data_IF_653892725036
#
_entry.id   IF_653892725036
#
_cell.length_a   1.000
_cell.length_b   1.000
_cell.length_c   1.000
_cell.angle_alpha   90.00
_cell.angle_beta   90.00
_cell.angle_gamma   90.00
#
_symmetry.space_group_name_H-M   'P 1'
#
loop_
_entity.id
_entity.type
_entity.pdbx_description
1 polymer ?
#
# COMPACT_ATOMS: atom_id res chain seq x y z
N UNK A 1 -12.15 -5.65 1.11
CA UNK A 1 -11.38 -5.87 2.57
C UNK A 1 -9.75 -5.70 2.28
N UNK A 2 -8.97 -4.99 3.04
CA UNK A 2 -7.12 -4.93 2.85
C UNK A 2 -6.82 -6.84 3.17
N UNK A 3 -5.99 -7.15 1.79
CA UNK A 3 -5.73 -8.58 1.61
C UNK A 3 -3.93 -7.91 2.76
N UNK A 4 -3.52 -9.87 2.91
CA UNK A 4 -2.61 -10.21 4.12
C UNK A 4 -1.31 -8.83 3.26
N UNK A 5 -1.30 -9.37 1.51
CA UNK A 5 -0.21 -8.14 0.63
C UNK A 5 -0.42 -7.01 1.23
N UNK A 6 -1.75 -6.38 1.12
CA UNK A 6 -1.54 -4.82 1.62
C UNK A 6 -1.20 -4.42 3.38
N UNK A 7 -1.43 -5.20 3.66
CA UNK A 7 -1.38 -5.33 5.06
C UNK A 7 0.66 -5.40 5.76
N UNK A 8 1.00 -6.21 4.95
CA UNK A 8 2.50 -6.47 4.82
C UNK A 8 3.16 -5.40 4.12
N UNK A 9 2.75 -5.12 3.21
CA UNK A 9 3.43 -4.08 2.29
C UNK A 9 3.51 -2.70 3.74
N UNK A 10 2.37 -2.56 4.09
CA UNK A 10 2.40 -1.45 5.50
C UNK A 10 3.60 -1.82 6.68
N UNK A 11 3.35 -3.04 7.22
CA UNK A 11 5.07 -3.50 7.74
C UNK A 11 6.14 -3.21 7.49
N UNK A 12 6.49 -3.78 6.08
CA UNK A 12 7.52 -3.41 5.22
C UNK A 12 8.39 -2.07 5.29
N UNK A 13 7.10 -1.32 5.02
CA UNK A 13 7.63 0.35 4.97
C UNK A 13 7.48 0.99 6.38
N UNK A 14 7.02 0.65 7.53
CA UNK A 14 6.90 0.86 8.64
C UNK A 14 8.30 0.52 9.15
N UNK A 15 8.76 -0.51 9.19
CA UNK A 15 9.97 -1.67 9.62
C UNK A 15 11.67 -0.17 8.71
N UNK A 16 11.20 0.11 7.44
CA UNK A 16 11.99 0.87 7.10
C UNK A 16 12.41 2.27 7.44
N UNK A 17 10.89 2.51 7.83
CA UNK A 17 11.15 4.00 8.54
C UNK A 17 11.95 4.22 9.57
N UNK A 18 11.34 2.62 10.49
CA UNK A 18 11.79 3.16 11.87
C UNK A 18 13.59 2.43 11.78
N UNK A 19 13.70 1.58 10.72
CA UNK A 19 15.23 1.30 11.22
C UNK A 19 16.32 2.10 9.98
N UNK A 20 15.88 2.00 8.93
CA UNK A 20 16.93 2.77 7.99
C UNK A 20 17.46 4.31 8.14
N UNK A 21 18.56 4.29 8.35
CA UNK A 21 19.88 5.66 8.62
C UNK A 21 20.43 5.64 7.29
N UNK A 22 19.48 6.44 6.79
CA UNK A 22 20.41 6.74 4.80
C UNK A 22 20.89 5.23 4.12
N UNK A 23 20.90 4.31 4.95
CA UNK A 23 21.59 2.65 4.12
C UNK A 23 20.40 2.15 3.93
N UNK A 24 20.53 1.34 2.69
CA UNK A 24 19.94 0.10 2.30
C UNK A 24 19.98 -0.98 3.16
N UNK A 25 18.64 -1.35 3.25
CA UNK A 25 18.23 -2.20 4.39
C UNK A 25 18.16 -3.93 4.06
N UNK A 26 18.74 -5.00 3.83
CA UNK A 26 18.59 -6.24 3.16
C UNK A 26 16.99 -6.86 3.49
N UNK A 27 17.06 -7.44 2.93
CA UNK A 27 15.55 -8.20 2.99
C UNK A 27 15.57 -9.10 4.08
N UNK A 28 15.92 -9.84 4.13
CA UNK A 28 16.59 -10.92 5.44
C UNK A 28 16.46 -10.20 6.80
N UNK A 29 16.78 -8.53 6.69
CA UNK A 29 16.82 -8.15 7.89
C UNK A 29 15.49 -7.88 8.24
N UNK A 30 14.35 -7.77 7.34
CA UNK A 30 13.14 -7.22 7.37
C UNK A 30 12.23 -8.56 7.47
N UNK A 31 12.33 -9.43 7.09
CA UNK A 31 11.75 -10.76 6.98
C UNK A 31 12.16 -11.11 8.94
N UNK A 32 13.16 -10.83 9.02
CA UNK A 32 13.44 -11.46 10.45
C UNK A 32 12.66 -10.53 11.44
N UNK A 33 12.71 -9.14 11.31
CA UNK A 33 11.90 -8.41 12.12
C UNK A 33 10.57 -8.44 12.16
N UNK A 34 9.98 -8.85 11.28
CA UNK A 34 8.71 -8.71 10.68
C UNK A 34 8.50 -10.22 11.00
N UNK A 35 9.01 -11.33 11.50
CA UNK A 35 8.98 -12.30 11.30
C UNK A 35 7.86 -13.54 9.87
N UNK A 36 8.14 -12.74 8.51
CA UNK A 36 7.76 -13.15 7.30
C UNK A 36 8.53 -14.15 6.68
N UNK A 37 8.29 -14.72 5.27
CA UNK A 37 8.80 -15.00 4.78
C UNK A 37 9.67 -14.25 3.78
N UNK A 38 11.22 -14.44 3.42
CA UNK A 38 11.66 -13.73 2.58
C UNK A 38 11.24 -13.73 1.06
N UNK A 39 10.83 -14.95 1.02
CA UNK A 39 10.32 -15.29 -0.81
C UNK A 39 9.06 -14.30 -0.38
N UNK A 40 8.01 -14.35 0.60
CA UNK A 40 6.94 -13.30 0.33
C UNK A 40 7.15 -12.05 0.00
N UNK A 41 7.69 -11.57 1.21
CA UNK A 41 8.20 -10.29 1.05
C UNK A 41 9.04 -9.68 -0.38
N UNK A 42 9.76 -10.31 -1.00
CA UNK A 42 10.52 -10.52 -2.09
C UNK A 42 9.10 -9.83 -3.37
N UNK A 43 7.97 -10.66 -3.30
CA UNK A 43 6.89 -9.90 -4.32
C UNK A 43 6.40 -8.65 -3.82
N UNK A 44 6.51 -8.51 -2.66
CA UNK A 44 5.79 -7.57 -2.06
C UNK A 44 6.66 -6.05 -2.04
N UNK A 45 8.03 -6.45 -1.93
CA UNK A 45 8.55 -5.38 -2.28
C UNK A 45 9.06 -4.62 -3.82
N UNK A 46 8.87 -6.12 -4.52
CA UNK A 46 9.12 -5.76 -6.03
C UNK A 46 8.04 -5.12 -6.66
N UNK A 47 6.90 -5.00 -5.83
CA UNK A 47 5.45 -4.30 -6.26
C UNK A 47 5.56 -2.85 -5.59
N UNK A 48 6.39 -2.74 -4.43
CA UNK A 48 6.67 -1.37 -3.74
C UNK A 48 7.77 -0.43 -4.80
N UNK A 49 9.14 -1.51 -5.08
CA UNK A 49 9.39 -0.72 -6.09
C UNK A 49 9.05 -0.29 -7.75
N UNK A 50 8.07 -0.88 -8.09
CA UNK A 50 7.55 -1.08 -9.23
C UNK A 50 6.63 0.56 -9.16
N UNK A 51 6.17 0.59 -7.91
CA UNK A 51 5.05 1.78 -7.79
C UNK A 51 6.01 2.98 -7.29
N UNK A 52 7.17 3.18 -7.43
CA UNK A 52 8.11 4.33 -6.95
C UNK A 52 8.04 4.21 -5.39
N UNK A 53 7.88 3.46 -4.57
CA UNK A 53 7.41 3.69 -3.32
C UNK A 53 8.63 3.38 -2.25
N UNK A 54 9.75 2.36 -3.18
CA UNK A 54 10.74 2.32 -2.79
C UNK A 54 11.48 2.20 -3.42
N UNK A 55 13.19 2.35 -2.94
CA UNK A 55 14.39 1.95 -3.91
C UNK A 55 14.99 0.66 -3.73
N UNK A 56 15.18 0.29 -4.42
CA UNK A 56 16.09 -1.21 -4.21
C UNK A 56 17.84 -0.88 -4.50
N UNK A 57 18.05 -1.83 -4.17
CA UNK A 57 19.82 -1.54 -4.69
C UNK A 57 20.42 -3.90 -4.34
N UNK A 58 21.13 -3.61 -5.63
CA UNK A 58 21.50 -5.27 -5.53
C UNK A 58 23.13 -5.40 -4.98
N UNK A 59 23.56 -6.78 -4.71
CA UNK A 59 24.96 -6.43 -4.45
C UNK A 59 25.54 -5.88 -3.10
N UNK A 60 26.72 -6.65 -2.49
CA UNK A 60 27.05 -6.21 -1.04
C UNK A 60 26.45 -4.81 -0.30
N UNK A 61 25.62 -4.37 0.43
CA UNK A 61 25.27 -3.62 1.34
C UNK A 61 24.17 -2.95 0.42
N UNK A 62 23.62 -3.78 -0.29
CA UNK A 62 22.23 -3.12 -1.14
C UNK A 62 21.17 -4.29 -0.27
N UNK A 63 19.90 -3.76 -0.80
CA UNK A 63 18.51 -4.20 0.03
C UNK A 63 17.29 -2.77 -0.53
N UNK A 64 17.07 -2.85 0.20
CA UNK A 64 15.73 -1.47 0.32
C UNK A 64 15.83 -0.44 0.68
N UNK A 65 15.16 0.42 0.49
CA UNK A 65 15.11 1.95 1.34
C UNK A 65 14.25 2.47 0.59
N UNK A 66 13.45 4.19 1.83
CA UNK A 66 12.48 5.09 1.40
C UNK A 66 12.85 5.80 -0.32
N UNK A 67 12.01 6.25 -0.24
CA UNK A 67 12.70 7.31 -1.59
C UNK A 67 12.40 8.40 -0.98
N UNK A 68 11.37 8.62 0.43
CA UNK A 68 10.43 9.87 0.52
C UNK A 68 10.68 9.93 2.04
N UNK A 69 10.50 10.85 2.70
CA UNK A 69 10.46 10.95 4.30
C UNK A 69 8.88 10.22 4.70
N UNK A 70 8.94 9.76 5.58
CA UNK A 70 7.71 9.15 6.00
C UNK A 70 6.63 9.40 6.60
N UNK A 71 6.22 11.50 6.66
CA UNK A 71 5.49 12.45 6.73
C UNK A 71 5.03 12.62 5.04
N UNK A 72 5.59 12.15 3.57
CA UNK A 72 5.15 12.12 2.87
C UNK A 72 4.88 11.21 2.18
N UNK A 73 4.50 10.28 2.58
CA UNK A 73 3.37 9.09 2.36
C UNK A 73 2.10 8.96 2.84
N UNK A 74 1.32 9.00 1.64
CA UNK A 74 0.01 8.43 2.46
C UNK A 74 0.04 6.74 2.51
N UNK A 75 -0.96 6.27 3.27
CA UNK A 75 -1.24 5.26 3.49
C UNK A 75 -2.29 4.66 2.29
N UNK A 76 -2.65 5.60 1.62
CA UNK A 76 -3.60 5.16 0.71
C UNK A 76 -3.08 4.83 -0.71
N UNK A 77 -2.14 5.55 -1.32
CA UNK A 77 -1.05 5.06 -2.14
C UNK A 77 -0.50 3.80 -1.79
N UNK A 78 -0.21 3.48 -1.09
CA UNK A 78 0.80 2.22 -0.50
C UNK A 78 -0.56 0.77 -0.79
N UNK A 79 -1.38 1.35 -0.09
CA UNK A 79 -2.50 0.34 -0.26
C UNK A 79 -2.99 0.10 -1.69
N UNK A 80 -3.07 0.90 -1.99
CA UNK A 80 -3.63 0.98 -3.67
C UNK A 80 -2.71 0.22 -4.70
N UNK A 81 -1.39 0.81 -4.38
CA UNK A 81 -0.22 0.22 -5.17
C UNK A 81 -0.45 -1.29 -5.05
N UNK A 82 -0.44 -2.07 -3.81
CA UNK A 82 -0.68 -3.71 -3.47
C UNK A 82 -2.08 -4.15 -4.13
N UNK A 83 -3.10 -3.20 -4.13
CA UNK A 83 -4.56 -3.85 -4.21
C UNK A 83 -5.41 -3.56 -5.05
N UNK A 84 -4.85 -2.52 -5.68
CA UNK A 84 -5.42 -1.78 -6.78
C UNK A 84 -6.45 -1.13 -6.03
N UNK A 85 -7.10 -0.46 -6.70
CA UNK A 85 -8.29 0.94 -6.30
C UNK A 85 -9.12 0.03 -5.66
N UNK A 86 -9.32 0.17 -4.32
CA UNK A 86 -10.52 -0.17 -4.00
C UNK A 86 -11.66 0.37 -4.03
N UNK A 87 -12.88 -0.80 -4.47
CA UNK A 87 -13.81 -0.19 -4.25
C UNK A 87 -14.96 -1.27 -3.60
N UNK A 88 -15.94 -1.37 -3.25
CA UNK A 88 -16.98 -1.52 -2.35
C UNK A 88 -18.32 -2.51 -2.79
N UNK A 89 -17.61 -2.43 -4.19
CA UNK A 89 -18.96 -2.74 -5.10
C UNK A 89 -18.54 -2.94 -6.25
N UNK A 90 -18.16 -3.70 -7.48
CA UNK A 90 -18.01 -4.11 -8.57
C UNK A 90 -18.41 -2.90 -9.58
N UNK A 91 -19.69 -1.71 -9.45
CA UNK A 91 -20.48 -1.06 -10.05
C UNK A 91 -19.49 -0.23 -10.27
N UNK A 92 -18.51 -0.11 -9.43
CA UNK A 92 -17.47 1.77 -8.43
C UNK A 92 -16.05 0.96 -8.93
N UNK A 93 -16.06 -0.03 -9.08
CA UNK A 93 -14.53 -0.70 -9.10
C UNK A 93 -13.86 0.09 -10.81
N UNK A 94 -14.52 1.05 -11.75
CA UNK A 94 -14.08 1.37 -12.69
C UNK A 94 -14.79 2.92 -12.70
N UNK A 95 -13.95 4.07 -13.17
CA UNK A 95 -14.49 4.91 -13.25
C UNK A 95 -16.09 4.99 -14.37
N UNK A 96 -15.87 4.22 -15.47
CA UNK A 96 -17.64 3.96 -15.82
C UNK A 96 -18.50 3.01 -15.51
N UNK A 97 -19.76 3.58 -14.48
CA UNK A 97 -20.27 2.32 -14.25
C UNK A 97 -21.20 1.71 -15.48
N UNK A 98 -20.64 0.58 -16.00
CA UNK A 98 -21.71 0.04 -16.43
C UNK A 98 -22.64 -1.17 -16.10
N UNK A 99 -23.19 -0.85 -15.15
CA UNK A 99 -24.35 -1.80 -14.89
C UNK A 99 -25.78 -1.49 -15.20
N UNK A 100 -26.79 -2.30 -15.59
CA UNK A 100 -28.03 -1.43 -15.90
C UNK A 100 -28.72 -0.48 -15.21
N UNK A 101 -28.14 -0.55 -14.02
CA UNK A 101 -29.79 -0.14 -12.82
C UNK A 101 -29.14 0.86 -12.86
N UNK A 102 -27.97 1.31 -12.89
CA UNK A 102 -27.28 2.33 -12.62
C UNK A 102 -27.80 3.94 -12.16
N UNK A 103 -28.74 3.85 -13.11
CA UNK A 103 -29.72 5.28 -13.41
C UNK A 103 -30.98 5.78 -12.53
N UNK A 104 -31.20 4.39 -11.96
CA UNK A 104 -32.37 4.20 -11.27
C UNK A 104 -32.41 3.25 -9.63
N UNK A 105 -30.93 3.07 -9.63
CA UNK A 105 -30.57 1.90 -7.92
C UNK A 105 -30.46 3.12 -6.87
N UNK A 106 -31.20 2.90 -6.15
CA UNK A 106 -31.70 3.24 -4.71
C UNK A 106 -30.26 2.79 -3.90
N UNK A 107 -29.51 2.39 -4.34
CA UNK A 107 -28.50 1.78 -3.37
C UNK A 107 -27.18 2.67 -3.75
N UNK A 108 -26.75 2.95 -5.13
CA UNK A 108 -25.43 3.03 -5.71
C UNK A 108 -25.33 4.77 -4.58
N UNK A 109 -25.98 5.21 -4.03
CA UNK A 109 -25.43 6.66 -3.78
C UNK A 109 -25.12 6.48 -2.10
N UNK A 110 -25.35 5.25 -1.47
CA UNK A 110 -24.81 4.55 -0.23
C UNK A 110 -23.69 4.01 -0.45
N UNK A 111 -23.23 3.55 -1.44
CA UNK A 111 -21.93 2.70 -2.15
C UNK A 111 -20.71 3.66 -2.00
N UNK A 112 -21.52 4.93 -2.84
CA UNK A 112 -20.34 5.72 -3.69
C UNK A 112 -19.93 6.44 -2.20
N UNK A 113 -20.92 6.81 -1.03
CA UNK A 113 -20.63 7.32 0.02
C UNK A 113 -19.59 6.61 0.63
N UNK A 114 -19.72 5.15 0.83
CA UNK A 114 -18.66 4.61 1.83
C UNK A 114 -17.23 4.84 0.92
N UNK A 115 -17.34 4.29 -0.01
CA UNK A 115 -16.51 4.62 -1.14
C UNK A 115 -15.59 5.47 -0.72
N UNK A 116 -16.00 6.41 -0.89
CA UNK A 116 -15.11 8.29 -0.75
C UNK A 116 -14.80 7.81 0.92
N UNK A 117 -15.89 7.53 1.94
CA UNK A 117 -15.06 7.79 3.09
C UNK A 117 -14.08 6.71 3.55
N UNK A 118 -14.32 5.22 2.59
CA UNK A 118 -12.55 4.73 2.99
C UNK A 118 -11.47 5.44 2.13
N UNK A 119 -11.41 5.73 0.70
CA UNK A 119 -10.55 6.60 0.24
C UNK A 119 -9.65 7.95 0.56
N UNK A 120 -10.84 8.29 1.54
CA UNK A 120 -10.48 9.83 2.24
C UNK A 120 -10.06 9.76 3.28
N UNK A 121 -10.41 8.51 4.06
CA UNK A 121 -9.37 7.88 5.29
C UNK A 121 -8.18 7.60 5.11
N UNK A 122 -7.51 6.59 3.90
CA UNK A 122 -6.35 6.12 4.31
C UNK A 122 -5.86 7.39 3.23
N UNK A 123 -6.39 7.73 2.54
CA UNK A 123 -5.28 9.21 1.87
C UNK A 123 -5.18 10.31 2.40
N UNK A 124 -5.90 10.78 3.93
CA UNK A 124 -5.75 11.37 5.29
C UNK A 124 -4.95 10.94 5.99
N UNK A 125 -4.20 9.73 5.84
CA UNK A 125 -3.33 8.88 7.15
C UNK A 125 -2.23 9.27 5.86
N UNK A 126 -1.08 9.08 7.45
CA UNK A 126 0.68 9.36 6.36
C UNK A 126 1.28 7.88 7.45
N UNK A 127 2.21 7.56 6.77
CA UNK A 127 3.29 6.44 7.22
C UNK A 127 3.82 6.68 8.63
N UNK A 128 3.84 8.10 8.42
CA UNK A 128 4.45 9.03 10.29
C UNK A 128 3.40 8.52 10.90
N UNK A 129 2.00 8.59 10.61
CA UNK A 129 1.23 8.50 11.68
C UNK A 129 1.12 7.53 12.87
N UNK A 130 1.59 6.39 11.92
CA UNK A 130 1.72 4.86 12.62
C UNK A 130 2.90 4.95 13.43
N UNK A 131 3.90 5.98 13.42
CA UNK A 131 5.46 6.00 13.31
C UNK A 131 5.17 5.82 15.42
#
# INVERSE_FOLDING_TARGET
MISTRGRYALRVMLDLAENEKGKYIPLKDIAARQELSKKYLEIIVKDLVKGGLLIGASGKGGGYKLCRRPEEYTLGEIIEQMEGKQASVACLASQDNECPRKSFCKTLPLWTEYNNLVHDFFYSKKLSDLL
#
